data_IF_290872670356
#
_entry.id   IF_290872670356
#
_cell.length_a   1.000
_cell.length_b   1.000
_cell.length_c   1.000
_cell.angle_alpha   90.00
_cell.angle_beta   90.00
_cell.angle_gamma   90.00
#
_symmetry.space_group_name_H-M   'P 1'
#
loop_
_entity.id
_entity.type
_entity.pdbx_description
1 polymer ?
#
# COMPACT_ATOMS: atom_id res chain seq x y z
N UNK A 1 15.83 7.56 -16.30
CA UNK A 1 16.10 5.96 -15.95
C UNK A 1 15.14 6.32 -15.04
N UNK A 2 14.03 5.44 -14.79
CA UNK A 2 13.63 5.20 -13.15
C UNK A 2 13.80 3.87 -12.75
N UNK A 3 13.33 3.57 -11.48
CA UNK A 3 13.07 2.00 -10.68
C UNK A 3 12.28 1.26 -11.54
N UNK A 4 12.46 0.23 -11.86
CA UNK A 4 11.72 -1.23 -12.94
C UNK A 4 10.43 -1.00 -12.19
N UNK A 5 10.16 -0.93 -10.89
CA UNK A 5 9.07 -0.92 -9.94
C UNK A 5 9.08 0.28 -8.96
N UNK A 6 7.79 1.55 -9.43
CA UNK A 6 7.47 2.21 -7.82
C UNK A 6 6.14 1.59 -7.05
N UNK A 7 6.45 1.43 -6.13
CA UNK A 7 5.15 1.39 -5.17
C UNK A 7 4.74 2.47 -4.50
N UNK A 8 3.36 3.57 -5.04
CA UNK A 8 3.03 4.68 -4.37
C UNK A 8 2.13 4.01 -3.17
N UNK A 9 2.58 3.97 -1.72
CA UNK A 9 1.18 3.72 -0.71
C UNK A 9 0.87 4.32 -0.16
N UNK A 10 -0.45 5.26 -0.08
CA UNK A 10 -1.02 6.04 0.89
C UNK A 10 -2.38 5.91 1.34
N UNK A 11 -2.83 6.47 2.22
CA UNK A 11 -3.79 6.68 3.01
C UNK A 11 -4.29 5.42 3.75
N UNK A 12 -5.27 5.48 4.64
CA UNK A 12 -5.90 3.97 5.49
C UNK A 12 -7.61 4.69 5.43
N UNK A 13 -7.99 3.54 5.19
CA UNK A 13 -9.65 3.67 4.90
C UNK A 13 -9.99 2.58 6.11
N UNK A 14 -11.27 2.74 6.96
CA UNK A 14 -11.81 1.87 7.76
C UNK A 14 -12.58 0.76 6.88
N UNK A 15 -12.61 -0.69 6.83
CA UNK A 15 -13.01 -1.94 6.54
C UNK A 15 -14.94 -1.96 6.81
N UNK A 16 -15.35 -1.15 7.94
CA UNK A 16 -16.54 -0.98 8.49
C UNK A 16 -17.24 -0.45 8.12
N UNK A 17 -17.00 1.22 8.35
CA UNK A 17 -17.52 2.23 7.54
C UNK A 17 -16.99 3.12 6.51
N UNK A 18 -17.39 4.18 5.82
CA UNK A 18 -17.23 5.10 4.88
C UNK A 18 -15.64 5.66 5.13
N UNK A 19 -14.93 6.01 6.56
CA UNK A 19 -13.84 6.63 6.87
C UNK A 19 -13.10 6.29 6.03
N UNK A 20 -12.25 7.22 5.23
CA UNK A 20 -11.12 7.38 4.75
C UNK A 20 -10.10 8.67 5.11
N UNK A 21 -8.55 8.41 4.77
CA UNK A 21 -8.28 9.45 5.35
C UNK A 21 -6.82 8.96 4.23
N UNK A 22 -6.98 9.48 3.02
CA UNK A 22 -5.96 9.56 1.90
C UNK A 22 -4.56 10.11 2.31
N UNK A 23 -4.53 10.97 3.06
CA UNK A 23 -3.53 12.50 3.16
C UNK A 23 -2.34 11.36 4.14
N UNK A 24 -2.27 10.01 4.78
CA UNK A 24 -1.52 9.12 5.44
C UNK A 24 -0.20 8.65 5.03
N UNK A 25 0.75 9.19 5.11
CA UNK A 25 2.28 8.34 4.31
C UNK A 25 2.93 7.21 4.72
N UNK A 26 3.31 6.41 3.99
CA UNK A 26 3.82 5.31 4.42
C UNK A 26 4.55 5.29 5.51
N UNK A 27 5.33 6.39 5.78
CA UNK A 27 6.15 6.44 7.10
C UNK A 27 5.49 6.78 8.21
N UNK A 28 4.12 6.81 7.99
CA UNK A 28 3.05 7.36 9.40
C UNK A 28 2.54 5.89 9.79
N UNK A 29 2.27 5.15 8.78
CA UNK A 29 1.45 3.70 9.11
C UNK A 29 1.84 3.55 10.39
N UNK A 30 2.79 3.30 11.05
CA UNK A 30 3.62 2.72 12.14
C UNK A 30 2.28 3.47 13.68
N UNK A 31 2.30 4.42 13.30
CA UNK A 31 1.28 5.30 13.91
C UNK A 31 -0.05 4.99 13.54
N UNK A 32 -0.96 4.64 12.72
CA UNK A 32 -1.83 4.33 12.12
C UNK A 32 -2.05 2.52 12.96
N UNK A 33 -1.34 2.04 13.07
CA UNK A 33 -1.50 0.84 13.98
C UNK A 33 -2.33 0.91 14.97
N UNK A 34 -3.83 -0.26 14.59
CA UNK A 34 -4.84 -0.31 15.54
C UNK A 34 -5.13 1.37 16.00
N UNK A 35 -5.35 2.22 15.77
CA UNK A 35 -5.72 3.61 15.39
C UNK A 35 -7.31 3.24 15.22
N UNK A 36 -8.25 4.00 16.53
CA UNK A 36 -9.33 3.20 15.95
C UNK A 36 -10.09 4.17 15.00
N UNK A 37 -10.91 3.71 14.39
CA UNK A 37 -11.61 4.31 13.12
C UNK A 37 -12.39 6.00 13.94
N UNK A 38 -12.47 7.26 13.96
CA UNK A 38 -13.01 8.23 14.66
C UNK A 38 -15.11 8.02 14.75
N UNK A 39 -15.34 7.09 13.03
CA UNK A 39 -16.92 7.24 13.19
C UNK A 39 -17.42 6.18 13.81
N UNK A 40 -16.39 4.78 13.68
CA UNK A 40 -17.06 3.47 14.29
C UNK A 40 -16.16 3.10 15.22
N UNK A 41 -15.12 3.37 15.41
CA UNK A 41 -14.08 2.50 16.74
C UNK A 41 -13.23 1.38 15.75
N UNK A 42 -13.92 1.00 14.60
CA UNK A 42 -12.74 -0.43 14.46
C UNK A 42 -12.12 0.21 14.38
N UNK A 43 -10.31 -0.61 14.14
CA UNK A 43 -8.80 -0.42 13.63
C UNK A 43 -9.50 0.08 12.53
N UNK A 44 -8.37 1.17 12.01
CA UNK A 44 -8.23 1.58 10.66
C UNK A 44 -6.98 1.16 9.94
N UNK A 45 -5.95 0.31 10.75
CA UNK A 45 -4.80 -0.03 9.93
C UNK A 45 -4.73 -1.52 11.12
N UNK A 46 -4.76 -2.62 9.94
CA UNK A 46 -4.14 -3.80 11.40
C UNK A 46 -3.40 -4.58 11.52
N UNK A 47 -2.36 -5.32 12.08
CA UNK A 47 -1.21 -5.68 12.01
C UNK A 47 -0.74 -6.39 10.75
N UNK A 48 -2.22 -7.08 10.35
CA UNK A 48 -2.02 -8.22 8.89
C UNK A 48 -1.53 -7.41 7.88
N UNK A 49 -2.56 -6.28 7.60
CA UNK A 49 -2.40 -5.20 6.41
C UNK A 49 -0.70 -4.57 6.70
N UNK A 50 -0.44 -4.02 7.88
CA UNK A 50 0.70 -3.44 7.91
C UNK A 50 2.45 -4.40 7.43
N UNK A 51 2.13 -5.20 7.91
CA UNK A 51 2.71 -6.57 7.76
C UNK A 51 3.03 -6.87 5.90
N UNK A 52 1.69 -6.96 5.19
CA UNK A 52 1.59 -6.42 4.09
C UNK A 52 2.22 -5.75 3.04
N UNK A 53 2.12 -4.43 3.93
CA UNK A 53 2.76 -3.36 3.15
C UNK A 53 4.16 -3.24 3.33
N UNK A 54 4.93 -3.37 4.48
CA UNK A 54 6.21 -3.62 4.82
C UNK A 54 6.84 -4.85 3.61
N UNK A 55 6.28 -6.07 3.56
CA UNK A 55 6.38 -7.22 3.08
C UNK A 55 6.10 -6.45 1.34
N UNK A 56 6.06 -5.64 0.84
CA UNK A 56 5.37 -5.06 -0.55
C UNK A 56 6.73 -4.32 -0.81
N UNK A 57 6.60 -2.95 0.07
CA UNK A 57 7.97 -2.32 0.14
C UNK A 57 9.26 -2.96 0.28
N UNK A 58 9.58 -3.99 0.77
CA UNK A 58 10.72 -4.83 0.68
C UNK A 58 11.35 -5.62 -0.53
N UNK A 59 10.02 -5.98 -1.21
CA UNK A 59 10.01 -6.83 -2.79
C UNK A 59 9.84 -5.70 -3.28
N UNK A 60 9.69 -4.62 -3.42
CA UNK A 60 10.46 -3.66 -4.55
C UNK A 60 11.56 -3.56 -3.99
N UNK A 61 12.31 -3.07 -3.43
CA UNK A 61 13.78 -2.94 -3.37
C UNK A 61 14.38 -3.97 -3.99
N UNK A 62 14.21 -5.43 -3.01
CA UNK A 62 14.33 -6.04 -3.61
C UNK A 62 14.37 -6.21 -5.71
N UNK A 63 13.60 -6.27 -5.92
CA UNK A 63 13.22 -6.36 -7.22
C UNK A 63 14.06 -5.36 -8.26
N UNK A 64 14.03 -3.93 -7.39
CA UNK A 64 14.88 -3.28 -8.41
C UNK A 64 16.30 -2.95 -8.15
N UNK A 65 16.89 -4.00 -7.12
CA UNK A 65 18.26 -4.24 -7.30
C UNK A 65 18.60 -5.48 -8.70
N UNK A 66 17.58 -6.44 -8.66
CA UNK A 66 17.75 -7.12 -9.77
C UNK A 66 17.47 -6.67 -11.24
N UNK A 67 16.03 -6.01 -11.49
CA UNK A 67 15.56 -5.76 -12.42
C UNK A 67 16.34 -4.30 -13.32
N UNK A 68 16.52 -4.42 -14.34
CA UNK A 68 17.03 -3.41 -15.20
C UNK A 68 16.52 -1.83 -14.98
N UNK A 69 17.40 -1.09 -14.92
CA UNK A 69 16.10 0.19 -14.46
C UNK A 69 14.64 0.51 -15.59
N UNK A 70 14.03 1.06 -15.79
CA UNK A 70 13.04 1.31 -16.88
C UNK A 70 13.26 2.35 -17.83
N UNK A 71 13.47 2.69 -18.88
CA UNK A 71 13.54 3.79 -19.66
C UNK A 71 12.24 5.24 -19.91
N UNK A 72 12.19 6.34 -19.84
CA UNK A 72 11.51 6.89 -19.14
C UNK A 72 9.91 7.04 -20.18
N UNK A 73 10.43 6.38 -21.36
CA UNK A 73 9.14 6.75 -22.34
C UNK A 73 8.86 5.44 -22.34
N UNK A 74 9.05 3.94 -21.32
CA UNK A 74 8.79 2.87 -21.54
C UNK A 74 6.64 2.95 -20.98
N UNK A 75 5.70 2.31 -21.50
CA UNK A 75 4.72 2.38 -20.91
C UNK A 75 4.46 1.62 -19.10
N UNK A 76 4.08 2.84 -18.27
CA UNK A 76 3.85 1.99 -16.71
C UNK A 76 2.88 0.95 -17.19
N UNK A 77 2.70 -0.44 -16.29
CA UNK A 77 1.86 -0.87 -15.70
C UNK A 77 1.62 -0.66 -14.71
N UNK A 78 -0.05 -0.01 -14.56
CA UNK A 78 -0.37 0.57 -12.95
C UNK A 78 -1.13 -0.58 -12.16
N UNK A 79 -0.91 -0.82 -10.92
CA UNK A 79 -1.93 -1.81 -10.36
C UNK A 79 -2.17 -1.19 -9.44
N UNK A 80 -3.67 -1.44 -8.64
CA UNK A 80 -4.40 -1.21 -7.52
C UNK A 80 -3.92 -2.48 -6.64
N UNK A 81 -4.01 -2.13 -5.27
CA UNK A 81 -3.38 -3.50 -4.87
C UNK A 81 -5.07 -2.64 -3.54
N UNK A 82 -5.41 -3.98 -3.06
CA UNK A 82 -6.81 -3.50 -1.99
C UNK A 82 -6.58 -4.66 -1.22
N UNK A 83 -6.56 -3.97 0.37
CA UNK A 83 -6.51 -5.12 1.52
C UNK A 83 -7.43 -4.71 2.21
N UNK A 84 -7.96 -5.59 3.12
CA UNK A 84 -9.39 -6.02 3.96
C UNK A 84 -9.04 -6.10 5.58
N UNK A 85 -8.19 -5.54 6.02
CA UNK A 85 -7.70 -6.07 7.03
C UNK A 85 -7.61 -7.29 7.49
N UNK A 86 -7.73 -8.17 7.09
CA UNK A 86 -7.44 -10.00 7.16
C UNK A 86 -6.12 -10.62 6.67
N UNK A 87 -5.19 -9.63 6.25
CA UNK A 87 -3.75 -10.18 5.56
C UNK A 87 -4.30 -10.77 4.55
N UNK A 88 -5.58 -10.47 3.36
CA UNK A 88 -5.61 -10.45 1.96
C UNK A 88 -5.31 -9.82 1.30
N UNK A 89 -4.79 -9.77 0.22
CA UNK A 89 -4.78 -8.67 -0.89
C UNK A 89 -5.04 -9.09 -2.22
N UNK A 90 -5.91 -7.98 -2.91
CA UNK A 90 -6.11 -8.17 -4.34
C UNK A 90 -5.92 -7.43 -4.89
N UNK A 91 -5.15 -7.95 -5.99
CA UNK A 91 -4.64 -7.45 -7.52
C UNK A 91 -4.89 -7.08 -8.73
N UNK A 92 -4.93 -5.87 -9.15
CA UNK A 92 -6.46 -5.34 -10.13
C UNK A 92 -5.09 -4.69 -10.93
N UNK A 93 -4.78 -4.75 -12.40
CA UNK A 93 -4.05 -4.26 -13.34
C UNK A 93 -5.59 -3.14 -13.81
N UNK A 94 -4.77 -1.88 -13.95
CA UNK A 94 -5.04 -0.96 -14.53
C UNK A 94 -4.77 -0.44 -15.61
N UNK A 95 -5.61 -0.61 -16.83
CA UNK A 95 -5.30 -0.85 -18.37
C UNK A 95 -4.97 0.90 -18.62
#
# INVERSE_FOLDING_TARGET
MKEALALNIEGVKCDVCDYRNDDVKLREYEEWLNKPCPQCGANLLTQEDFDNVQMLFSFSKMMNEILPKSKDNEPLATMDIKMDGTGNMEFKLIE
#
